data_IF_961714331129
#
_entry.id   IF_961714331129
#
_cell.length_a   1.000
_cell.length_b   1.000
_cell.length_c   1.000
_cell.angle_alpha   90.00
_cell.angle_beta   90.00
_cell.angle_gamma   90.00
#
_symmetry.space_group_name_H-M   'P 1'
#
loop_
_entity.id
_entity.type
_entity.pdbx_description
1 polymer ?
#
# COMPACT_ATOMS: atom_id res chain seq x y z
N UNK A 1 -4.96 -13.97 27.40
CA UNK A 1 -4.59 -14.93 26.93
C UNK A 1 -5.13 -14.69 25.18
N UNK A 2 -4.73 -13.30 24.65
CA UNK A 2 -5.84 -12.61 23.43
C UNK A 2 -4.87 -11.19 22.43
N UNK A 3 -3.61 -11.20 23.49
CA UNK A 3 -2.50 -10.02 23.15
C UNK A 3 -2.65 -10.32 21.77
N UNK A 4 -2.17 -11.23 21.29
CA UNK A 4 -0.90 -11.02 19.76
C UNK A 4 -1.51 -10.10 18.91
N UNK A 5 -0.96 -9.34 18.33
CA UNK A 5 -0.47 -8.39 17.16
C UNK A 5 -0.90 -9.50 16.02
N UNK A 6 -1.87 -8.93 14.91
CA UNK A 6 -2.08 -9.28 13.55
C UNK A 6 -1.42 -8.67 12.94
N UNK A 7 -0.98 -9.73 12.17
CA UNK A 7 -0.29 -8.99 10.54
C UNK A 7 -1.01 -8.64 9.69
N UNK A 8 -0.53 -7.34 9.11
CA UNK A 8 -1.47 -6.32 8.15
C UNK A 8 -1.08 -7.09 6.79
N UNK A 9 -2.52 -7.32 6.24
CA UNK A 9 -2.52 -7.51 4.84
C UNK A 9 -2.15 -6.32 3.83
N UNK A 10 -0.12 -7.28 3.29
CA UNK A 10 -0.23 -5.93 2.35
C UNK A 10 -0.16 -7.02 0.68
N UNK A 11 -0.06 -5.59 -0.39
CA UNK A 11 -0.03 -5.96 -1.25
C UNK A 11 1.04 -5.15 -2.12
N UNK A 12 1.54 -5.71 -3.24
CA UNK A 12 2.71 -5.56 -4.34
C UNK A 12 2.26 -4.32 -4.96
N UNK A 13 2.72 -2.85 -5.05
CA UNK A 13 2.74 -1.83 -6.05
C UNK A 13 2.31 -1.95 -7.31
N UNK A 14 2.13 -2.30 -8.34
CA UNK A 14 1.61 -2.36 -9.41
C UNK A 14 2.63 -1.72 -10.44
N UNK A 15 3.29 0.01 -9.47
CA UNK A 15 4.05 0.63 -10.42
C UNK A 15 5.72 0.79 -9.57
N UNK A 16 5.73 0.89 -8.49
CA UNK A 16 6.85 0.70 -8.02
C UNK A 16 7.22 -0.57 -7.22
N UNK A 17 6.25 -1.63 -7.46
CA UNK A 17 6.67 -3.33 -6.89
C UNK A 17 6.89 -2.80 -5.27
N UNK A 18 6.55 -2.20 -4.73
CA UNK A 18 7.12 -1.74 -3.16
C UNK A 18 5.38 -2.36 -2.17
N UNK A 19 5.43 -2.92 -1.20
CA UNK A 19 4.45 -3.63 -0.33
C UNK A 19 3.80 -2.41 -0.05
N UNK A 20 2.59 -1.90 -0.56
CA UNK A 20 1.15 -0.87 0.36
C UNK A 20 0.05 -1.84 0.67
N UNK A 21 -0.72 -0.82 1.42
CA UNK A 21 -1.83 -1.22 1.94
C UNK A 21 -3.12 -1.60 0.79
N UNK A 22 -3.73 -2.85 0.54
CA UNK A 22 -4.98 -2.23 -0.21
C UNK A 22 -6.20 -1.39 -0.05
N UNK A 23 -6.51 -1.08 -1.50
CA UNK A 23 -7.50 -0.24 -1.07
C UNK A 23 -6.66 1.42 -1.21
N UNK A 24 -5.49 1.71 -0.63
CA UNK A 24 -5.19 2.85 -0.58
C UNK A 24 -4.05 3.28 -1.42
N UNK A 25 -3.43 4.99 -1.77
CA UNK A 25 -2.53 5.13 -2.89
C UNK A 25 -1.16 4.51 -2.29
N UNK A 26 -0.54 4.22 -2.90
CA UNK A 26 1.45 4.15 -2.60
C UNK A 26 1.87 5.10 -2.36
N UNK A 27 1.70 4.87 -1.12
CA UNK A 27 2.99 5.77 0.16
C UNK A 27 4.07 6.38 -0.87
N UNK A 28 5.09 5.40 -1.29
CA UNK A 28 6.33 5.78 -1.97
C UNK A 28 5.90 6.41 -3.48
N UNK A 29 5.35 5.53 -3.86
CA UNK A 29 5.30 6.37 -5.94
C UNK A 29 4.08 7.41 -6.08
N UNK A 30 3.02 7.41 -4.82
CA UNK A 30 1.94 8.44 -5.15
C UNK A 30 0.51 7.89 -6.16
N UNK A 31 0.97 6.38 -6.83
CA UNK A 31 0.30 6.20 -7.68
C UNK A 31 -0.85 5.31 -7.19
N UNK A 32 -2.15 5.10 -7.91
CA UNK A 32 -3.33 4.41 -7.42
C UNK A 32 -4.59 4.09 -8.44
N UNK A 33 -4.75 2.65 -8.97
CA UNK A 33 -5.07 2.49 -9.88
C UNK A 33 -4.44 3.15 -11.43
N UNK A 34 -3.33 3.33 -11.51
CA UNK A 34 -2.39 3.28 -12.37
C UNK A 34 -2.47 5.21 -12.81
N UNK A 35 -2.94 5.67 -11.71
CA UNK A 35 -2.86 7.09 -11.73
C UNK A 35 -2.20 7.77 -10.81
N UNK A 36 -1.48 8.86 -10.85
CA UNK A 36 -1.09 9.45 -10.08
C UNK A 36 -1.64 10.37 -9.32
N UNK A 37 -1.72 9.82 -7.71
CA UNK A 37 -2.97 10.69 -7.22
C UNK A 37 -2.29 11.84 -6.47
N UNK A 38 -1.10 11.76 -5.81
CA UNK A 38 -0.71 12.43 -4.80
C UNK A 38 0.77 12.28 -5.74
N UNK A 39 1.00 13.67 -6.36
CA UNK A 39 2.45 14.18 -6.51
C UNK A 39 3.31 14.46 -5.26
N UNK A 40 4.64 13.53 -5.60
CA UNK A 40 5.42 12.95 -4.66
C UNK A 40 6.91 12.91 -4.83
#
# INVERSE_FOLDING_TARGET
AHDALKPKALIQCSNCGEKRLPHRVCPNCGFYKGREVVAK
#
